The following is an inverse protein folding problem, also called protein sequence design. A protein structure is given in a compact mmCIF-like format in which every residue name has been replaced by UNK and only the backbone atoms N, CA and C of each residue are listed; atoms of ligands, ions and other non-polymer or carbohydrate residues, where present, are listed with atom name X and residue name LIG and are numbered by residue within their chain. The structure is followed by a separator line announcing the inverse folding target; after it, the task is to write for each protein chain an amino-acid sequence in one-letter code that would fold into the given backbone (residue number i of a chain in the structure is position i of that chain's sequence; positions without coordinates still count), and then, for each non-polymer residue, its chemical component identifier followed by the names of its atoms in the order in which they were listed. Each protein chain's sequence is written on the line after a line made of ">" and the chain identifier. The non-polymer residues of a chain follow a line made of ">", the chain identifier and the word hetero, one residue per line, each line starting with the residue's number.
data_IF_700738462976
#
_entry.id   IF_700738462976
#
_cell.length_a   1.000
_cell.length_b   1.000
_cell.length_c   1.000
_cell.angle_alpha   90.00
_cell.angle_beta   90.00
_cell.angle_gamma   90.00
#
_symmetry.space_group_name_H-M   'P 1'
#
loop_
_entity.id
_entity.type
_entity.pdbx_description
1 polymer ?
#
# COMPACT_ATOMS: atom_id res chain seq x y z
N UNK A 1 7.43 11.80 -19.32
CA UNK A 1 6.46 11.95 -18.12
C UNK A 1 7.34 12.70 -17.01
N UNK A 2 6.63 13.66 -16.57
CA UNK A 2 6.89 14.33 -15.37
C UNK A 2 6.95 13.07 -14.18
N UNK A 3 8.11 13.45 -12.93
CA UNK A 3 7.86 12.65 -11.85
C UNK A 3 6.50 12.54 -11.29
N UNK A 4 5.57 14.10 -11.13
CA UNK A 4 4.44 14.03 -10.24
C UNK A 4 3.69 12.76 -10.84
N UNK A 5 3.39 13.28 -12.67
CA UNK A 5 3.04 11.88 -13.16
C UNK A 5 3.05 10.50 -12.85
N UNK A 6 4.22 10.08 -11.99
CA UNK A 6 4.32 8.51 -12.08
C UNK A 6 3.93 8.44 -10.70
N UNK A 7 4.52 9.43 -10.01
CA UNK A 7 4.02 9.34 -8.09
C UNK A 7 2.31 9.31 -8.13
N UNK A 8 1.38 9.78 -8.67
CA UNK A 8 -0.10 9.88 -9.15
C UNK A 8 -0.19 8.77 -9.87
N UNK A 9 0.25 8.09 -10.56
CA UNK A 9 -0.21 6.92 -11.39
C UNK A 9 0.17 5.75 -10.43
N UNK A 10 1.54 5.94 -9.21
CA UNK A 10 1.28 5.03 -8.29
C UNK A 10 0.50 4.81 -7.25
N UNK A 11 -0.26 6.21 -6.99
CA UNK A 11 -1.43 6.48 -6.13
C UNK A 11 -2.59 5.43 -6.80
N UNK A 12 -2.97 5.82 -8.21
CA UNK A 12 -3.89 5.41 -8.81
C UNK A 12 -3.81 3.92 -8.64
N UNK A 13 -2.21 3.60 -8.96
CA UNK A 13 -2.66 1.52 -9.07
C UNK A 13 -2.63 1.19 -7.69
N UNK A 14 -1.95 1.64 -6.84
CA UNK A 14 -2.63 1.31 -5.43
C UNK A 14 -3.97 1.11 -4.84
N UNK A 15 -4.91 2.62 -5.21
CA UNK A 15 -5.90 2.48 -5.48
C UNK A 15 -7.13 1.57 -6.02
N UNK A 16 -6.46 1.22 -7.72
CA UNK A 16 -6.82 0.31 -8.30
C UNK A 16 -6.57 -1.45 -7.36
N UNK A 17 -5.62 -1.41 -6.74
CA UNK A 17 -5.37 -2.72 -5.77
C UNK A 17 -6.03 -2.47 -4.45
N UNK A 18 -6.32 -1.66 -4.17
CA UNK A 18 -7.51 -1.18 -2.88
C UNK A 18 -9.05 -2.45 -3.57
N UNK A 19 -9.38 -1.50 -4.37
CA UNK A 19 -11.36 -1.57 -4.98
C UNK A 19 -11.09 -3.20 -5.65
N UNK A 20 -10.16 -3.66 -5.92
CA UNK A 20 -10.33 -4.99 -6.80
C UNK A 20 -9.73 -6.02 -5.84
N UNK A 21 -8.71 -5.66 -4.57
CA UNK A 21 -8.09 -7.19 -3.74
C UNK A 21 -8.43 -6.97 -2.85
N UNK A 22 -9.12 -5.84 -2.05
CA UNK A 22 -9.50 -5.28 -0.66
C UNK A 22 -10.88 -6.33 -0.12
N UNK A 23 -10.57 -6.87 0.71
CA UNK A 23 -11.74 -7.24 1.26
C UNK A 23 -11.81 -8.24 3.12
N UNK A 24 -12.23 -8.93 3.54
CA UNK A 24 -12.35 -9.58 4.72
C UNK A 24 -10.73 -10.34 4.96
N UNK A 25 -10.27 -10.53 3.98
CA UNK A 25 -9.06 -11.47 4.04
C UNK A 25 -7.60 -10.28 4.00
N UNK A 26 -7.89 -9.26 3.18
CA UNK A 26 -6.84 -8.58 3.02
C UNK A 26 -7.25 -7.38 2.62
N UNK A 27 -6.87 -6.07 3.32
CA UNK A 27 -7.63 -4.80 3.25
C UNK A 27 -6.04 -3.88 3.31
N UNK A 28 -6.22 -3.13 2.44
CA UNK A 28 -5.43 -1.82 1.62
C UNK A 28 -5.95 -0.43 2.23
N UNK A 29 -5.56 0.18 3.39
CA UNK A 29 -5.79 1.45 3.67
C UNK A 29 -4.12 2.60 3.52
N UNK A 30 -4.50 3.49 2.49
CA UNK A 30 -3.62 4.62 2.46
C UNK A 30 -4.01 5.84 2.99
N UNK A 31 -3.02 6.27 3.64
CA UNK A 31 -3.37 7.86 4.54
C UNK A 31 -1.88 9.00 4.05
N UNK A 32 -2.70 9.74 3.21
CA UNK A 32 -1.61 11.12 3.40
C UNK A 32 -1.86 11.81 4.67
N UNK A 33 -0.47 12.37 5.00
CA UNK A 33 -0.30 13.18 6.13
C UNK A 33 0.27 14.66 5.49
N UNK A 34 0.01 15.86 5.05
CA UNK A 34 0.39 17.01 4.24
C UNK A 34 0.74 17.55 5.17
N UNK A 35 0.89 17.60 6.34
CA UNK A 35 2.08 18.63 7.54
C UNK A 35 3.26 17.84 7.66
N UNK A 36 3.46 16.83 7.08
CA UNK A 36 4.39 15.64 7.12
C UNK A 36 5.42 15.16 6.26
N UNK A 37 4.41 15.59 4.90
CA UNK A 37 4.78 15.50 3.61
C UNK A 37 5.01 14.07 3.24
N UNK A 38 4.19 12.66 3.84
CA UNK A 38 3.94 11.43 4.32
C UNK A 38 2.77 10.81 3.83
N UNK A 39 2.61 9.82 2.52
CA UNK A 39 2.35 8.95 2.01
C UNK A 39 2.27 7.60 2.67
N UNK A 40 1.35 7.61 4.15
CA UNK A 40 1.43 6.15 4.34
C UNK A 40 0.35 5.18 4.08
N UNK A 41 0.58 4.11 3.57
CA UNK A 41 0.03 2.31 3.28
C UNK A 41 0.23 1.35 4.34
N UNK A 42 -1.00 0.92 4.56
CA UNK A 42 -1.08 -0.17 5.76
C UNK A 42 -1.69 -1.13 4.56
N UNK A 43 -0.99 -2.66 4.84
CA UNK A 43 -1.47 -3.78 4.65
C UNK A 43 -2.02 -4.54 6.05
N UNK A 44 -3.11 -5.19 5.83
CA UNK A 44 -3.81 -5.80 6.74
C UNK A 44 -4.26 -7.33 6.36
N UNK A 45 -3.01 -8.13 7.48
CA UNK A 45 -3.25 -9.72 6.60
C UNK A 45 -4.34 -10.15 7.17
N UNK A 46 -5.68 -10.56 6.97
CA UNK A 46 -6.84 -11.05 7.25
C UNK A 46 -7.91 -10.07 7.46
N UNK A 47 -7.68 -8.70 7.06
CA UNK A 47 -8.20 -7.74 7.50
C UNK A 47 -8.27 -6.96 8.53
N UNK A 48 -8.59 -5.36 8.58
CA UNK A 48 -8.11 -5.06 9.90
C UNK A 48 -8.86 -5.28 11.08
N UNK A 49 -9.90 -5.89 11.28
CA UNK A 49 -9.91 -6.45 12.59
C UNK A 49 -9.25 -7.44 13.23
N UNK A 50 -8.73 -8.14 12.46
CA UNK A 50 -7.90 -9.86 12.73
C UNK A 50 -6.64 -9.50 12.88
N UNK A 51 -5.88 -8.45 11.70
CA UNK A 51 -4.90 -8.23 12.38
C UNK A 51 -4.53 -7.38 13.13
N UNK A 52 -5.50 -6.69 13.68
CA UNK A 52 -4.87 -5.85 15.31
C UNK A 52 -4.75 -6.95 16.72
N UNK A 53 -5.25 -8.34 16.07
CA UNK A 53 -4.86 -9.47 17.17
C UNK A 53 -3.41 -9.74 17.17
N UNK A 54 -3.04 -9.45 15.84
CA UNK A 54 -1.26 -9.67 16.19
C UNK A 54 -0.53 -8.79 15.14
N UNK A 55 -0.71 -7.44 15.41
CA UNK A 55 0.11 -6.43 14.61
C UNK A 55 1.33 -6.51 13.98
N UNK A 56 2.73 -6.57 14.27
CA UNK A 56 3.60 -6.92 14.34
C UNK A 56 3.40 -7.95 13.12
N UNK A 57 2.94 -9.05 13.32
CA UNK A 57 2.91 -10.04 11.97
C UNK A 57 1.71 -9.80 11.19
N UNK A 58 0.81 -9.19 11.34
CA UNK A 58 -0.03 -8.74 10.22
C UNK A 58 -0.84 -7.34 9.98
N UNK A 59 0.04 -6.52 10.03
CA UNK A 59 0.23 -5.18 10.00
C UNK A 59 1.38 -4.92 9.65
N UNK A 60 1.47 -4.58 7.70
CA UNK A 60 2.72 -4.43 7.09
C UNK A 60 2.02 -2.49 6.89
N UNK A 61 3.58 -1.72 7.25
CA UNK A 61 3.51 -0.36 6.93
C UNK A 61 4.44 0.06 6.28
N UNK A 62 4.32 0.97 5.25
CA UNK A 62 5.39 1.44 3.92
C UNK A 62 5.04 2.98 4.43
N UNK A 63 6.08 3.60 4.59
CA UNK A 63 5.77 5.28 4.33
C UNK A 63 6.92 5.52 3.39
N UNK A 64 6.06 6.18 2.55
CA UNK A 64 6.96 7.29 1.57
C UNK A 64 6.82 8.38 1.91
N UNK A 65 8.19 9.32 1.95
CA UNK A 65 8.37 10.42 2.26
C UNK A 65 8.16 11.27 0.95
N UNK A 66 7.79 12.49 0.14
CA UNK A 66 6.91 12.83 -0.23
C UNK A 66 7.70 13.89 -0.71
N UNK A 67 8.95 14.86 -0.24
CA UNK A 67 9.84 16.24 -0.45
C UNK A 67 10.39 15.94 -1.20
N UNK A 68 10.77 14.52 -1.18
CA UNK A 68 11.56 14.50 -3.32
C UNK A 68 10.76 13.87 -3.65
N UNK A 69 10.10 14.03 -4.74
CA UNK A 69 9.46 13.58 -5.96
C UNK A 69 9.86 12.30 -7.06
N UNK A 70 11.38 12.59 -6.97
CA UNK A 70 11.65 11.37 -7.82
C UNK A 70 11.80 10.15 -6.67
N UNK A 71 12.46 10.56 -5.50
CA UNK A 71 12.36 9.13 -4.93
C UNK A 71 11.20 8.58 -4.17
N UNK A 72 10.24 9.81 -4.11
CA UNK A 72 8.40 9.22 -3.73
C UNK A 72 8.00 8.67 -4.79
N UNK A 73 8.38 8.77 -6.28
CA UNK A 73 8.00 7.91 -7.54
C UNK A 73 8.74 6.77 -7.37
N UNK A 74 9.74 6.18 -7.06
CA UNK A 74 10.57 5.29 -6.68
C UNK A 74 10.14 4.36 -5.68
N UNK A 75 9.63 5.03 -4.56
CA UNK A 75 9.14 4.38 -3.62
C UNK A 75 7.79 3.78 -3.80
N UNK A 76 7.00 4.79 -4.54
CA UNK A 76 5.48 4.25 -5.11
C UNK A 76 4.94 3.08 -5.78
N UNK A 77 6.23 2.83 -7.19
CA UNK A 77 6.66 1.92 -7.70
C UNK A 77 6.93 0.59 -6.91
N UNK A 78 8.41 0.68 -6.02
CA UNK A 78 8.47 -0.88 -4.93
C UNK A 78 7.27 -0.85 -3.99
N UNK A 79 6.43 -0.36 -3.45
CA UNK A 79 5.11 -0.04 -2.62
C UNK A 79 4.34 -1.25 -3.66
N UNK A 80 3.84 -0.62 -4.68
CA UNK A 80 2.83 -0.88 -5.68
C UNK A 80 3.25 -2.65 -5.76
N UNK A 81 4.68 -2.51 -6.66
CA UNK A 81 4.91 -4.07 -6.54
C UNK A 81 5.02 -5.23 -5.45
N UNK A 82 5.03 -5.00 -4.08
CA UNK A 82 5.23 -5.32 -2.85
C UNK A 82 3.93 -5.63 -2.93
N UNK A 83 3.22 -4.77 -2.45
CA UNK A 83 1.26 -4.82 -2.50
C UNK A 83 1.06 -6.03 -3.33
N UNK A 84 1.09 -5.91 -4.87
CA UNK A 84 0.64 -6.44 -5.74
C UNK A 84 0.80 -8.00 -5.46
N UNK A 85 2.21 -8.77 -5.38
CA UNK A 85 2.74 -9.64 -5.08
C UNK A 85 2.30 -10.39 -3.45
N UNK A 86 2.05 -9.85 -2.78
CA UNK A 86 1.23 -10.21 -1.12
C UNK A 86 -0.04 -10.16 -1.55
N UNK A 87 -0.98 -9.60 -2.55
CA UNK A 87 -2.41 -9.56 -2.61
C UNK A 87 -2.70 -10.69 -3.71
N UNK A 88 -1.48 -11.46 -3.94
CA UNK A 88 -1.76 -12.14 -5.18
C UNK A 88 -1.02 -13.61 -4.94
N UNK A 89 -0.06 -13.22 -3.79
CA UNK A 89 0.33 -14.39 -2.66
C UNK A 89 -0.67 -15.40 -1.64
N UNK A 90 -1.70 -14.36 -1.24
CA UNK A 90 -2.84 -14.29 -0.01
C UNK A 90 -3.84 -15.06 -0.76
N UNK A 91 -4.06 -14.91 -2.12
CA UNK A 91 -4.51 -15.54 -3.11
C UNK A 91 -4.32 -17.45 -3.25
N UNK A 92 -3.10 -17.64 -3.26
CA UNK A 92 -2.87 -19.09 -3.72
C UNK A 92 -3.00 -19.81 -2.06
N UNK A 93 -2.68 -19.50 -1.21
CA UNK A 93 -3.04 -19.58 0.38
C UNK A 93 -4.33 -19.79 0.69
N UNK A 94 -5.58 -19.33 -0.18
CA UNK A 94 -6.63 -19.90 0.00
C UNK A 94 -7.76 -21.04 -0.84
N UNK A 95 -6.80 -21.38 -2.23
CA UNK A 95 -7.47 -22.07 -3.26
C UNK A 95 -6.64 -23.25 -2.51
#
# INVERSE_FOLDING_TARGET
>A
MNLESNLLTGIANISRLCMTKSGTDFEINMSLYPTKNELNIYVFKGGYAHAWRNPKKRIEKIRIDLRDPKLAAMHMVEAFTHIENMANGFRKEMN
#
